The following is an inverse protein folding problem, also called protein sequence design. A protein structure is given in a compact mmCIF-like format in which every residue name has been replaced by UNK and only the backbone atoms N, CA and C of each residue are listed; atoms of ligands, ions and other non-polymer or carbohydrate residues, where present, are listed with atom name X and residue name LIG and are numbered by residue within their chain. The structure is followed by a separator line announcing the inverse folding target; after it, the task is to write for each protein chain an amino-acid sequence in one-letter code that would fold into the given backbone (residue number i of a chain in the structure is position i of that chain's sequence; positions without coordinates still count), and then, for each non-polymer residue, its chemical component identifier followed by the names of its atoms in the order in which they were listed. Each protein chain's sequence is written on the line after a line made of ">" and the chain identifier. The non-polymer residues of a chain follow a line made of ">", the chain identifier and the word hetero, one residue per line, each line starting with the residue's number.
data_IF_190766759580
#
_entry.id   IF_190766759580
#
_cell.length_a   1.000
_cell.length_b   1.000
_cell.length_c   1.000
_cell.angle_alpha   90.00
_cell.angle_beta   90.00
_cell.angle_gamma   90.00
#
_symmetry.space_group_name_H-M   'P 1'
#
loop_
_entity.id
_entity.type
_entity.pdbx_description
1 polymer ?
#
# COMPACT_ATOMS: atom_id res chain seq x y z
N UNK A 1 33.91 10.28 -36.48
CA UNK A 1 32.88 9.30 -36.78
C UNK A 1 32.56 8.41 -35.87
N UNK A 2 33.54 7.47 -34.90
CA UNK A 2 33.26 6.88 -34.05
C UNK A 2 32.43 7.14 -33.12
N UNK A 3 32.67 8.19 -32.47
CA UNK A 3 32.37 8.88 -31.06
C UNK A 3 30.86 9.33 -31.44
N UNK A 4 30.38 9.52 -32.82
CA UNK A 4 29.07 9.92 -33.03
C UNK A 4 28.39 8.90 -33.38
N UNK A 5 29.14 7.87 -33.59
CA UNK A 5 27.82 6.36 -33.93
C UNK A 5 27.94 5.92 -32.29
N UNK A 6 28.70 5.75 -31.07
CA UNK A 6 28.60 5.02 -30.18
C UNK A 6 27.16 6.46 -29.11
N UNK A 7 27.92 7.93 -29.20
CA UNK A 7 26.78 8.76 -29.30
C UNK A 7 25.21 8.16 -29.18
N UNK A 8 25.08 7.67 -30.90
CA UNK A 8 23.70 7.54 -30.88
C UNK A 8 23.54 5.97 -31.11
N UNK A 9 24.20 5.03 -30.87
CA UNK A 9 23.62 3.90 -29.96
C UNK A 9 23.68 3.71 -28.60
N UNK A 10 24.10 4.57 -28.00
CA UNK A 10 23.46 5.02 -26.68
C UNK A 10 21.99 5.71 -26.43
N UNK A 11 21.85 6.53 -27.17
CA UNK A 11 20.57 7.29 -27.37
C UNK A 11 19.50 6.48 -27.53
N UNK A 12 19.79 5.68 -28.09
CA UNK A 12 19.04 4.68 -29.16
C UNK A 12 18.07 3.43 -27.71
N UNK A 13 19.67 3.36 -27.68
CA UNK A 13 19.36 2.19 -25.97
C UNK A 13 18.87 2.87 -24.99
N UNK A 14 18.76 3.84 -24.80
CA UNK A 14 18.47 4.80 -23.41
C UNK A 14 17.02 5.75 -23.62
N UNK A 15 16.86 5.09 -25.09
CA UNK A 15 15.26 5.73 -25.40
C UNK A 15 14.43 4.47 -25.26
N UNK A 16 15.27 3.50 -26.15
CA UNK A 16 14.58 1.66 -25.55
C UNK A 16 13.92 1.62 -24.30
N UNK A 17 15.38 1.49 -23.52
CA UNK A 17 15.14 1.04 -22.47
C UNK A 17 13.78 2.25 -21.76
N UNK A 18 14.05 3.55 -21.72
CA UNK A 18 12.76 4.03 -21.14
C UNK A 18 11.47 3.83 -21.76
N UNK A 19 11.41 3.22 -22.77
CA UNK A 19 9.86 3.27 -22.89
C UNK A 19 9.51 1.76 -22.88
N UNK A 20 10.42 0.81 -22.52
CA UNK A 20 10.41 -0.61 -22.20
C UNK A 20 9.64 -0.15 -20.60
N UNK A 21 10.06 0.69 -19.88
CA UNK A 21 9.76 0.76 -18.15
C UNK A 21 8.81 2.02 -18.55
N UNK A 22 8.39 2.40 -19.25
CA UNK A 22 7.29 3.18 -19.05
C UNK A 22 5.91 2.24 -19.86
N UNK A 23 6.15 1.65 -20.59
CA UNK A 23 4.94 0.31 -21.43
C UNK A 23 5.07 -1.32 -20.25
N UNK A 24 6.28 -1.38 -19.55
CA UNK A 24 6.23 -2.48 -18.95
C UNK A 24 6.07 -2.08 -17.18
N UNK A 25 6.34 -0.68 -16.72
CA UNK A 25 5.67 -0.36 -15.72
C UNK A 25 4.60 -0.19 -16.14
N UNK A 26 3.77 -1.44 -15.35
CA UNK A 26 2.08 -1.43 -15.49
C UNK A 26 1.61 -0.06 -14.34
N UNK A 27 0.32 0.04 -14.50
CA UNK A 27 0.14 1.52 -12.96
C UNK A 27 0.78 0.30 -11.96
N UNK A 28 2.15 1.01 -11.88
CA UNK A 28 1.95 0.39 -10.47
C UNK A 28 2.04 1.97 -9.53
N UNK A 29 0.86 2.74 -9.75
CA UNK A 29 0.55 3.35 -9.10
C UNK A 29 -0.15 3.08 -8.32
N UNK A 30 -0.69 1.47 -8.35
CA UNK A 30 -1.10 0.91 -6.80
C UNK A 30 0.04 0.74 -6.04
N UNK A 31 0.65 2.01 -5.26
CA UNK A 31 1.14 1.59 -4.45
C UNK A 31 -0.28 1.26 -2.96
N UNK A 32 0.31 -0.13 -2.47
CA UNK A 32 -0.87 -1.17 -1.37
C UNK A 32 -0.89 0.17 -0.22
N UNK A 33 -0.90 1.26 -0.28
CA UNK A 33 -1.36 2.23 0.87
C UNK A 33 -2.28 1.59 1.23
N UNK A 34 -1.98 0.54 2.58
CA UNK A 34 -3.22 0.08 3.46
C UNK A 34 -3.97 1.50 3.28
N UNK A 35 -5.42 0.83 3.73
CA UNK A 35 -6.42 1.50 3.87
C UNK A 35 -6.23 2.27 4.99
N UNK A 36 -6.76 3.62 5.03
CA UNK A 36 -7.03 4.06 6.01
C UNK A 36 -7.79 2.94 7.27
N UNK A 37 -7.11 2.73 8.23
CA UNK A 37 -8.37 1.99 9.26
C UNK A 37 -7.98 3.06 10.36
N UNK A 38 -9.38 2.88 10.87
CA UNK A 38 -9.72 3.90 11.86
C UNK A 38 -8.88 3.03 13.23
N UNK A 39 -9.09 3.86 14.28
CA UNK A 39 -8.76 3.63 15.51
C UNK A 39 -10.10 2.34 15.78
N UNK A 40 -9.06 1.46 17.29
CA UNK A 40 -10.38 0.78 17.73
C UNK A 40 -11.14 1.41 19.18
N UNK A 41 -12.15 0.96 19.30
CA UNK A 41 -13.20 1.05 20.25
C UNK A 41 -14.16 1.67 19.97
N UNK A 42 -15.27 2.10 20.59
CA UNK A 42 -16.64 2.20 20.30
C UNK A 42 -16.69 3.75 20.53
N UNK A 43 -15.96 4.38 20.92
CA UNK A 43 -16.00 6.19 20.20
C UNK A 43 -15.26 5.99 18.79
N UNK A 44 -14.60 5.66 17.76
CA UNK A 44 -14.05 5.40 16.60
C UNK A 44 -15.33 4.82 15.58
N UNK A 45 -16.27 3.86 16.50
CA UNK A 45 -17.21 3.27 15.62
C UNK A 45 -17.99 4.23 14.74
N UNK A 46 -18.98 4.47 13.92
CA UNK A 46 -19.75 5.39 13.32
C UNK A 46 -20.91 5.27 13.78
N UNK A 47 -21.55 3.96 14.35
CA UNK A 47 -22.96 3.93 15.14
C UNK A 47 -22.15 3.26 16.43
N UNK A 48 -23.23 4.30 17.44
CA UNK A 48 -22.75 3.87 18.71
C UNK A 48 -23.33 2.33 19.36
N UNK A 49 -22.82 1.65 19.73
CA UNK A 49 -23.14 0.15 19.93
C UNK A 49 -24.40 -0.03 21.28
N UNK A 50 -24.83 -0.99 20.67
CA UNK A 50 -26.32 -1.01 21.25
C UNK A 50 -26.52 -1.63 22.55
N UNK A 51 -25.14 -2.28 22.70
CA UNK A 51 -25.13 -3.20 23.93
C UNK A 51 -23.54 -2.62 24.63
N UNK A 52 -23.58 -2.71 25.76
CA UNK A 52 -22.42 -2.68 26.67
C UNK A 52 -21.08 -3.36 25.66
N UNK A 53 -20.35 -2.54 25.60
CA UNK A 53 -18.36 -2.52 25.15
C UNK A 53 -17.81 -3.55 26.27
N UNK A 54 -17.04 -4.82 25.48
CA UNK A 54 -16.62 -5.68 27.00
C UNK A 54 -15.18 -6.06 25.97
N UNK A 55 -14.38 -6.87 26.93
CA UNK A 55 -13.06 -6.83 26.23
C UNK A 55 -12.62 -7.65 25.06
N UNK A 56 -14.08 -8.81 24.61
CA UNK A 56 -13.51 -9.22 23.45
C UNK A 56 -14.23 -8.37 22.45
N UNK A 57 -15.04 -7.39 22.25
CA UNK A 57 -15.16 -6.51 21.25
C UNK A 57 -14.09 -5.57 21.36
N UNK A 58 -13.46 -5.33 22.48
CA UNK A 58 -12.04 -4.82 22.37
C UNK A 58 -10.76 -5.70 21.68
N UNK A 59 -10.93 -6.79 21.83
CA UNK A 59 -9.69 -7.58 21.25
C UNK A 59 -10.30 -7.69 19.58
N UNK A 60 -11.55 -8.01 19.55
CA UNK A 60 -11.76 -8.38 18.23
C UNK A 60 -11.54 -7.15 17.39
N UNK A 61 -11.24 -5.60 17.54
CA UNK A 61 -11.95 -4.44 16.76
C UNK A 61 -10.03 -4.42 16.79
N UNK A 62 -9.28 -4.76 17.75
CA UNK A 62 -8.00 -4.29 17.41
C UNK A 62 -7.12 -5.37 16.55
N UNK A 63 -7.73 -6.57 16.35
CA UNK A 63 -7.18 -7.20 15.53
C UNK A 63 -7.29 -6.95 13.96
N UNK A 64 -8.05 -5.73 12.95
CA UNK A 64 -8.17 -5.41 12.50
C UNK A 64 -7.15 -4.41 12.12
N UNK A 65 -6.04 -4.41 10.78
CA UNK A 65 -6.36 -5.48 9.85
C UNK A 65 -5.84 -6.70 10.10
N UNK A 66 -5.00 -6.71 10.43
CA UNK A 66 -4.00 -8.11 11.00
C UNK A 66 -4.18 -9.44 11.28
N UNK A 67 -5.55 -9.58 11.64
CA UNK A 67 -6.56 -10.47 12.18
C UNK A 67 -5.64 -11.68 13.27
N UNK A 68 -5.01 -10.97 14.05
CA UNK A 68 -4.36 -11.55 15.32
C UNK A 68 -4.91 -10.67 16.30
N UNK A 69 -5.58 -10.60 17.39
CA UNK A 69 -5.68 -9.92 18.77
C UNK A 69 -4.64 -9.85 19.16
N UNK A 70 -4.38 -8.45 20.26
CA UNK A 70 -3.19 -8.74 21.12
C UNK A 70 -3.06 -8.86 22.05
N UNK A 71 -1.67 -9.48 22.38
CA UNK A 71 -1.24 -10.51 23.78
C UNK A 71 -2.06 -9.81 24.86
N UNK A 72 -2.47 -9.36 25.63
CA UNK A 72 -3.00 -8.96 26.94
C UNK A 72 -2.37 -10.21 27.71
N UNK A 73 -0.93 -10.46 28.60
CA UNK A 73 -0.44 -11.00 29.95
C UNK A 73 -0.59 -9.93 30.68
#
# INVERSE_FOLDING_TARGET
>A
MALVKLAAVGVLGFVGYKFVRLFMAGPDGYAHTAPEVRDAGPDAMRDTPKRGWDQVDQASDESFPASDPPANY
#
